data_IF_075476681122
#
_entry.id   IF_075476681122
#
_cell.length_a   1.000
_cell.length_b   1.000
_cell.length_c   1.000
_cell.angle_alpha   90.00
_cell.angle_beta   90.00
_cell.angle_gamma   90.00
#
_symmetry.space_group_name_H-M   'P 1'
#
loop_
_entity.id
_entity.type
_entity.pdbx_description
1 polymer ?
#
# COMPACT_ATOMS: atom_id res chain seq x y z
N UNK A 1 -7.80 5.13 34.87
CA UNK A 1 -7.25 6.36 34.12
C UNK A 1 -6.27 5.36 33.45
N UNK A 2 -5.71 5.44 31.88
CA UNK A 2 -4.64 4.71 31.43
C UNK A 2 -3.40 5.41 31.16
N UNK A 3 -2.37 5.27 31.37
CA UNK A 3 -1.45 6.53 31.41
C UNK A 3 -0.71 6.11 29.68
N UNK A 4 -1.70 7.39 29.20
CA UNK A 4 -1.16 7.99 28.03
C UNK A 4 0.62 7.88 27.64
N UNK A 5 1.32 7.34 27.30
CA UNK A 5 2.76 7.68 26.48
C UNK A 5 2.50 8.99 25.84
N UNK A 6 3.01 10.36 26.66
CA UNK A 6 2.88 11.35 25.64
C UNK A 6 4.24 11.16 24.05
N UNK A 7 4.68 10.56 24.58
CA UNK A 7 5.59 10.19 23.69
C UNK A 7 5.51 9.93 22.34
N UNK A 8 4.41 8.77 22.18
CA UNK A 8 4.25 8.07 21.07
C UNK A 8 3.05 9.13 20.31
N UNK A 9 2.25 9.81 21.06
CA UNK A 9 1.24 10.76 20.46
C UNK A 9 2.32 11.84 19.85
N UNK A 10 2.84 11.92 19.97
CA UNK A 10 4.00 13.70 19.92
C UNK A 10 4.38 13.25 17.98
N UNK A 11 4.91 11.71 18.27
CA UNK A 11 5.33 11.31 16.90
C UNK A 11 4.32 11.20 15.76
N UNK A 12 2.74 10.12 16.51
CA UNK A 12 1.81 10.55 15.53
C UNK A 12 1.74 11.50 14.85
N UNK A 13 1.30 12.86 15.54
CA UNK A 13 0.93 14.26 15.39
C UNK A 13 2.10 14.62 14.48
N UNK A 14 2.85 14.79 14.37
CA UNK A 14 4.02 15.11 13.58
C UNK A 14 4.37 13.95 12.45
N UNK A 15 3.86 13.17 11.71
CA UNK A 15 3.59 12.24 10.65
C UNK A 15 2.19 12.54 10.31
N UNK A 16 1.47 12.77 10.78
CA UNK A 16 0.31 13.62 10.32
C UNK A 16 -0.23 14.51 9.45
N UNK A 17 0.76 15.38 10.41
CA UNK A 17 1.63 16.93 9.51
C UNK A 17 2.08 16.29 8.30
N UNK A 18 2.99 15.91 8.32
CA UNK A 18 3.73 15.29 7.05
C UNK A 18 3.14 14.38 5.72
N UNK A 19 2.21 14.44 5.55
CA UNK A 19 1.68 13.45 5.46
C UNK A 19 0.62 14.37 4.31
N UNK A 20 0.91 14.56 2.73
CA UNK A 20 0.11 15.24 2.04
C UNK A 20 -1.31 14.74 2.46
N UNK A 21 -2.26 15.37 1.50
CA UNK A 21 -3.36 14.77 1.82
C UNK A 21 -3.45 13.94 0.10
N UNK A 22 -4.50 12.85 0.16
CA UNK A 22 -4.28 12.15 -0.86
C UNK A 22 -4.73 12.67 -2.28
N UNK A 23 -5.47 13.83 -2.07
CA UNK A 23 -5.72 14.67 -3.22
C UNK A 23 -4.61 15.64 -3.80
N UNK A 24 -3.37 15.83 -3.18
CA UNK A 24 -2.60 16.71 -3.25
C UNK A 24 -1.43 15.98 -3.75
N UNK A 25 -1.36 14.81 -3.86
CA UNK A 25 -0.33 13.99 -4.37
C UNK A 25 -1.61 13.22 -5.66
N UNK A 26 -2.28 12.99 -5.96
CA UNK A 26 -2.84 12.64 -7.19
C UNK A 26 -3.90 13.50 -7.24
N UNK A 27 -4.11 14.15 -8.76
CA UNK A 27 -5.43 14.14 -9.68
C UNK A 27 -6.04 13.08 -9.28
N UNK A 28 -7.65 13.34 -10.13
CA UNK A 28 -8.88 12.02 -10.73
C UNK A 28 -7.86 11.27 -11.72
N UNK A 29 -7.30 11.93 -12.58
CA UNK A 29 -6.79 11.98 -13.55
C UNK A 29 -5.55 10.45 -13.41
N UNK A 30 -4.75 10.94 -12.93
CA UNK A 30 -3.43 10.62 -12.27
C UNK A 30 -3.73 9.37 -11.67
N UNK A 31 -4.61 9.28 -10.57
CA UNK A 31 -5.22 8.21 -9.87
C UNK A 31 -5.73 6.83 -10.68
N UNK A 32 -6.52 7.96 -11.75
CA UNK A 32 -7.36 6.45 -12.33
C UNK A 32 -6.15 6.12 -13.65
N UNK A 33 -4.94 7.10 -14.10
CA UNK A 33 -3.81 6.13 -14.40
C UNK A 33 -2.75 5.36 -13.62
N UNK A 34 -2.51 5.71 -12.43
CA UNK A 34 -1.89 4.88 -11.76
C UNK A 34 -2.52 3.52 -11.29
N UNK A 35 -4.24 3.83 -11.28
CA UNK A 35 -4.69 2.41 -10.81
C UNK A 35 -4.89 1.42 -11.79
N UNK A 36 -5.12 1.49 -12.70
CA UNK A 36 -4.72 0.94 -14.58
C UNK A 36 -3.57 0.31 -14.81
N UNK A 37 -2.12 1.21 -14.29
CA UNK A 37 -0.97 0.41 -14.39
C UNK A 37 -0.79 -0.29 -13.26
N UNK A 38 -1.27 0.08 -12.13
CA UNK A 38 -1.29 -0.61 -11.08
C UNK A 38 -1.66 -2.43 -11.11
N UNK A 39 -2.96 -2.20 -11.99
CA UNK A 39 -3.89 -3.67 -11.84
C UNK A 39 -3.31 -4.41 -13.15
N UNK A 40 -2.47 -3.79 -14.27
CA UNK A 40 -2.11 -4.26 -15.39
C UNK A 40 -0.53 -5.07 -15.07
N UNK A 41 0.22 -3.94 -13.89
CA UNK A 41 1.70 -4.15 -13.39
C UNK A 41 1.45 -6.01 -12.37
N UNK A 42 0.12 -5.81 -11.45
CA UNK A 42 -0.07 -6.73 -10.70
C UNK A 42 -0.44 -7.94 -11.86
N UNK A 43 -1.04 -8.04 -12.94
CA UNK A 43 -1.99 -9.19 -13.71
C UNK A 43 -0.32 -9.29 -14.45
N UNK A 44 0.56 -8.90 -14.79
CA UNK A 44 2.19 -9.08 -15.55
C UNK A 44 2.34 -9.80 -14.54
N UNK A 45 2.91 -9.40 -13.34
CA UNK A 45 3.51 -9.93 -11.81
C UNK A 45 2.74 -11.33 -11.73
N UNK A 46 1.21 -11.61 -12.12
CA UNK A 46 0.61 -12.96 -11.45
C UNK A 46 1.00 -13.98 -12.21
N UNK A 47 1.17 -13.41 -13.95
CA UNK A 47 1.14 -14.66 -15.06
C UNK A 47 3.02 -15.13 -14.65
N UNK A 48 4.20 -14.05 -14.89
CA UNK A 48 5.37 -14.07 -14.47
C UNK A 48 5.12 -15.10 -12.97
N UNK A 49 4.94 -14.63 -12.01
CA UNK A 49 5.14 -15.88 -11.05
C UNK A 49 4.41 -17.20 -11.09
N UNK A 50 3.11 -17.31 -11.65
CA UNK A 50 2.62 -18.36 -12.41
C UNK A 50 3.49 -19.31 -12.92
N UNK A 51 4.57 -18.66 -13.87
CA UNK A 51 5.82 -19.26 -14.65
C UNK A 51 6.83 -20.10 -13.80
N UNK A 52 7.16 -19.79 -12.66
CA UNK A 52 8.06 -19.65 -12.08
C UNK A 52 7.60 -20.30 -10.23
N UNK A 53 6.54 -20.20 -9.79
CA UNK A 53 6.29 -20.84 -8.77
C UNK A 53 5.08 -22.11 -8.90
N UNK A 54 5.98 -23.52 -8.64
CA UNK A 54 4.81 -24.27 -9.12
C UNK A 54 4.62 -24.85 -7.43
N UNK A 55 3.01 -24.52 -7.49
CA UNK A 55 2.27 -25.00 -6.33
C UNK A 55 2.36 -25.94 -5.87
N UNK A 56 3.17 -27.11 -5.39
CA UNK A 56 3.42 -28.43 -4.46
C UNK A 56 1.99 -28.74 -4.05
N UNK A 57 1.83 -29.99 -3.89
CA UNK A 57 0.58 -30.00 -2.88
C UNK A 57 1.03 -29.96 -1.39
N UNK A 58 0.38 -29.70 -0.10
CA UNK A 58 0.28 -29.78 1.08
C UNK A 58 0.21 -31.21 1.08
N UNK A 59 1.25 -32.18 1.42
CA UNK A 59 0.64 -33.59 2.10
C UNK A 59 0.22 -33.58 3.42
N UNK A 60 -0.91 -33.78 4.02
CA UNK A 60 -1.28 -33.99 5.08
C UNK A 60 -1.39 -35.29 5.51
#
# INVERSE_FOLDING_TARGET
MVKKNKGTLAVIEQIYQDIPAFSDIFTEETFYMFAFCFVCATILMAFILSRFITIKPVDF
#
